data_IF_509330256063
#
_entry.id   IF_509330256063
#
_cell.length_a   1.000
_cell.length_b   1.000
_cell.length_c   1.000
_cell.angle_alpha   90.00
_cell.angle_beta   90.00
_cell.angle_gamma   90.00
#
_symmetry.space_group_name_H-M   'P 1'
#
loop_
_entity.id
_entity.type
_entity.pdbx_description
1 polymer ?
#
# COMPACT_ATOMS: atom_id res chain seq x y z
N UNK A 1 7.88 12.34 -9.00
CA UNK A 1 6.76 12.64 -9.67
C UNK A 1 6.28 11.53 -10.37
N UNK A 2 5.32 10.56 -9.60
CA UNK A 2 4.30 9.45 -9.95
C UNK A 2 3.65 9.24 -11.27
N UNK A 3 4.43 10.29 -12.01
CA UNK A 3 3.97 9.93 -13.43
C UNK A 3 4.16 9.41 -14.79
N UNK A 4 4.23 8.24 -14.37
CA UNK A 4 4.82 6.36 -14.61
C UNK A 4 3.79 5.40 -14.73
N UNK A 5 3.57 5.60 -13.20
CA UNK A 5 2.61 4.15 -12.52
C UNK A 5 1.15 4.21 -12.74
N UNK A 6 1.04 3.75 -14.70
CA UNK A 6 -0.14 3.54 -15.02
C UNK A 6 -0.90 2.69 -13.64
N UNK A 7 -1.58 3.07 -12.55
CA UNK A 7 -2.71 2.06 -11.70
C UNK A 7 -4.01 2.23 -12.32
N UNK A 8 -4.86 1.29 -12.38
CA UNK A 8 -6.17 0.97 -12.60
C UNK A 8 -7.19 1.88 -11.28
N UNK A 9 -7.37 3.32 -11.36
CA UNK A 9 -7.85 3.72 -10.31
C UNK A 9 -9.23 3.60 -10.78
N UNK A 10 -9.99 2.71 -11.45
CA UNK A 10 -11.53 3.50 -11.60
C UNK A 10 -12.28 2.77 -10.44
N UNK A 11 -11.65 2.43 -9.26
CA UNK A 11 -12.09 2.32 -7.81
C UNK A 11 -11.22 3.04 -6.69
N UNK A 12 -10.81 3.92 -7.49
CA UNK A 12 -9.92 5.11 -6.43
C UNK A 12 -9.70 6.64 -7.07
N UNK A 13 -10.83 7.03 -6.52
CA UNK A 13 -11.03 8.68 -7.01
C UNK A 13 -10.25 9.31 -6.87
N UNK A 14 -10.12 10.64 -7.61
CA UNK A 14 -9.48 11.81 -7.21
C UNK A 14 -7.70 12.08 -8.00
N UNK A 15 -7.24 12.69 -7.94
CA UNK A 15 -5.71 12.77 -8.65
C UNK A 15 -4.57 12.85 -7.56
N UNK A 16 -3.57 12.21 -7.69
CA UNK A 16 -2.15 12.24 -6.88
C UNK A 16 -1.76 13.63 -6.66
N UNK A 17 -1.74 13.93 -5.55
CA UNK A 17 -0.73 14.85 -4.66
C UNK A 17 0.74 14.92 -5.32
N UNK A 18 1.03 16.24 -4.94
CA UNK A 18 2.40 16.14 -4.52
C UNK A 18 3.13 15.29 -3.26
N UNK A 19 4.30 14.66 -3.31
CA UNK A 19 4.41 14.12 -2.49
C UNK A 19 5.28 15.10 -1.17
N UNK A 20 4.80 14.10 -0.26
CA UNK A 20 4.95 14.90 1.30
C UNK A 20 6.70 14.32 1.77
N UNK A 21 7.75 15.09 2.45
CA UNK A 21 8.89 14.17 3.17
C UNK A 21 9.06 14.44 4.63
N UNK A 22 9.38 13.35 5.24
CA UNK A 22 9.51 13.42 6.83
C UNK A 22 10.53 12.94 6.98
N UNK A 23 11.53 13.45 7.76
CA UNK A 23 12.92 12.87 8.46
C UNK A 23 12.85 12.11 9.83
N UNK A 24 12.95 11.41 10.69
CA UNK A 24 12.68 10.89 11.89
C UNK A 24 13.58 9.82 12.40
N UNK A 25 14.30 10.20 13.18
CA UNK A 25 15.03 9.29 14.06
C UNK A 25 14.13 8.11 15.05
N UNK A 26 14.64 6.88 14.49
CA UNK A 26 14.31 5.60 15.02
C UNK A 26 15.08 4.52 15.95
N UNK A 27 15.30 3.72 16.90
CA UNK A 27 16.04 2.76 17.09
C UNK A 27 16.85 2.42 16.10
N UNK A 28 18.23 2.67 15.89
CA UNK A 28 18.99 2.04 14.73
C UNK A 28 19.34 2.94 13.90
N UNK A 29 19.11 4.36 13.51
CA UNK A 29 18.92 5.12 12.64
C UNK A 29 18.32 6.10 12.13
N UNK A 30 18.10 7.06 10.98
CA UNK A 30 16.99 7.69 9.95
C UNK A 30 15.91 7.10 9.69
N UNK A 31 14.86 7.24 9.64
CA UNK A 31 13.86 6.65 8.94
C UNK A 31 13.50 8.48 7.95
N UNK A 32 13.75 8.30 6.57
CA UNK A 32 13.26 9.16 5.27
C UNK A 32 11.67 8.29 5.24
N UNK A 33 10.74 9.41 5.11
CA UNK A 33 9.55 9.04 4.95
C UNK A 33 8.84 9.63 3.17
N UNK A 34 8.80 9.19 2.35
CA UNK A 34 8.21 9.85 0.84
C UNK A 34 6.77 9.12 0.79
N UNK A 35 5.87 10.31 1.21
CA UNK A 35 4.22 9.50 0.80
C UNK A 35 3.53 10.41 0.18
N UNK A 36 2.79 10.08 -0.66
CA UNK A 36 1.87 10.81 -1.86
C UNK A 36 0.15 9.79 -1.85
N UNK A 37 -0.89 10.35 -1.76
CA UNK A 37 -2.04 9.85 -1.98
C UNK A 37 -2.97 10.45 -3.04
N UNK A 38 -3.95 10.31 -3.38
CA UNK A 38 -5.07 10.92 -3.84
C UNK A 38 -5.65 12.08 -3.38
N UNK A 39 -6.34 13.04 -3.71
CA UNK A 39 -6.78 14.21 -2.98
C UNK A 39 -8.26 13.76 -2.44
N UNK A 40 -8.75 12.72 -2.10
CA UNK A 40 -9.84 11.86 -1.14
C UNK A 40 -8.99 10.63 -0.30
N UNK A 41 -7.52 10.23 -0.20
CA UNK A 41 -7.62 9.21 0.47
C UNK A 41 -7.94 7.96 0.10
N UNK A 42 -8.18 7.77 -0.88
CA UNK A 42 -8.85 6.31 -1.39
C UNK A 42 -7.51 5.64 -1.49
N UNK A 43 -6.50 6.28 -2.11
CA UNK A 43 -5.37 5.20 -2.51
C UNK A 43 -4.16 6.30 -2.00
N UNK A 44 -3.13 5.53 -0.90
CA UNK A 44 -1.87 6.01 -0.39
C UNK A 44 -0.73 5.13 -0.72
N UNK A 45 0.31 5.84 -1.07
CA UNK A 45 1.38 4.95 -1.35
C UNK A 45 2.68 5.85 -0.52
N UNK A 46 2.81 5.22 0.84
CA UNK A 46 4.01 5.42 1.63
C UNK A 46 5.32 5.11 1.13
N UNK A 47 6.80 5.04 1.03
CA UNK A 47 8.08 5.02 0.96
C UNK A 47 8.90 5.13 2.04
N UNK A 48 9.46 4.58 2.59
CA UNK A 48 10.17 4.77 3.33
C UNK A 48 11.03 4.04 3.59
N UNK A 49 12.80 5.32 3.45
CA UNK A 49 13.95 4.35 3.40
C UNK A 49 14.49 4.13 5.12
N UNK A 50 14.83 3.07 5.59
CA UNK A 50 15.32 2.89 6.58
C UNK A 50 16.79 2.40 6.85
N UNK A 51 17.32 2.17 8.00
CA UNK A 51 19.03 2.16 8.14
C UNK A 51 19.26 1.07 7.56
N UNK A 52 18.88 -0.22 7.30
CA UNK A 52 19.20 -1.58 6.71
C UNK A 52 18.01 -2.21 6.30
N UNK A 53 18.00 -3.22 5.55
CA UNK A 53 16.94 -4.65 4.88
C UNK A 53 16.05 -4.79 6.09
N UNK A 54 17.09 -5.39 7.00
CA UNK A 54 16.57 -5.86 8.11
C UNK A 54 15.51 -5.26 9.11
N UNK A 55 15.72 -3.79 9.07
CA UNK A 55 14.90 -2.82 9.52
C UNK A 55 13.50 -2.33 9.04
N UNK A 56 13.94 -2.48 7.15
CA UNK A 56 12.94 -2.22 6.24
C UNK A 56 11.87 -3.66 6.65
N UNK A 57 12.18 -4.92 6.50
CA UNK A 57 11.75 -5.93 6.29
C UNK A 57 10.82 -6.32 7.94
N UNK A 58 11.55 -5.11 8.93
CA UNK A 58 10.57 -5.41 10.59
C UNK A 58 9.53 -4.43 9.99
N UNK A 59 9.56 -3.43 9.66
CA UNK A 59 8.72 -2.38 9.63
C UNK A 59 7.46 -3.19 8.16
N UNK A 60 7.85 -3.48 7.67
CA UNK A 60 6.92 -4.69 6.37
C UNK A 60 5.87 -5.29 6.61
N UNK A 61 6.78 -6.05 7.88
CA UNK A 61 6.34 -7.76 8.88
C UNK A 61 4.43 -6.48 9.86
N UNK A 62 5.37 -5.56 10.21
CA UNK A 62 4.75 -4.89 11.27
C UNK A 62 3.68 -4.37 10.93
N UNK A 63 3.42 -3.68 9.67
CA UNK A 63 2.30 -3.39 8.79
C UNK A 63 1.24 -4.53 8.28
N UNK A 64 1.23 -5.46 8.88
CA UNK A 64 0.86 -6.45 8.38
C UNK A 64 0.29 -7.56 9.30
N UNK A 65 0.47 -7.48 10.94
CA UNK A 65 0.46 -8.31 11.69
C UNK A 65 -0.72 -8.77 12.36
N UNK A 66 -0.90 -9.98 13.08
CA UNK A 66 -2.22 -10.49 13.22
C UNK A 66 -3.26 -9.60 13.83
N UNK A 67 -2.58 -8.43 14.84
CA UNK A 67 -3.39 -7.84 15.35
C UNK A 67 -4.04 -6.37 14.85
N UNK A 68 -4.00 -6.69 13.23
CA UNK A 68 -4.26 -5.58 12.12
C UNK A 68 -5.61 -6.19 11.54
N UNK A 69 -5.30 -7.79 11.39
CA UNK A 69 -5.80 -8.91 10.43
C UNK A 69 -7.32 -8.76 10.59
N UNK A 70 -7.79 -8.74 12.07
CA UNK A 70 -9.26 -8.71 11.93
C UNK A 70 -9.88 -7.37 11.71
N UNK A 71 -8.98 -6.02 11.57
CA UNK A 71 -9.74 -4.94 11.25
C UNK A 71 -9.58 -5.24 9.47
N UNK A 72 -9.03 -5.28 8.91
CA UNK A 72 -8.16 -5.67 7.42
C UNK A 72 -8.15 -6.66 6.64
N UNK A 73 -8.94 -7.14 7.14
CA UNK A 73 -9.34 -8.32 6.61
C UNK A 73 -10.34 -8.97 6.70
N UNK A 74 -10.91 -9.21 8.20
CA UNK A 74 -12.43 -9.40 8.37
C UNK A 74 -13.10 -10.85 7.76
N UNK A 75 -14.32 -11.07 8.19
CA UNK A 75 -14.77 -12.51 7.59
C UNK A 75 -14.82 -13.21 6.37
N UNK A 76 -14.94 -12.21 5.49
CA UNK A 76 -14.63 -12.42 3.91
C UNK A 76 -13.25 -12.14 3.22
N UNK A 77 -12.24 -11.77 4.03
CA UNK A 77 -11.15 -10.86 3.33
C UNK A 77 -10.07 -11.84 3.02
N UNK A 78 -9.48 -11.37 2.12
CA UNK A 78 -8.25 -12.02 1.64
C UNK A 78 -6.54 -11.64 1.64
N UNK A 79 -6.06 -12.47 2.26
CA UNK A 79 -4.68 -12.35 3.02
C UNK A 79 -3.65 -12.64 1.85
N UNK A 80 -2.25 -12.19 1.97
CA UNK A 80 -1.01 -12.89 1.61
C UNK A 80 -0.05 -12.80 2.33
N UNK A 81 0.98 -13.63 2.65
CA UNK A 81 2.05 -13.20 3.27
C UNK A 81 3.00 -13.05 1.78
N UNK A 82 4.22 -12.18 1.93
CA UNK A 82 4.97 -12.57 0.95
C UNK A 82 6.44 -13.33 1.62
N UNK A 83 7.21 -13.95 1.02
CA UNK A 83 8.37 -14.57 2.15
C UNK A 83 9.55 -13.75 2.17
N UNK A 84 9.84 -12.47 1.54
CA UNK A 84 10.63 -11.77 1.85
C UNK A 84 10.01 -10.44 2.57
N UNK A 85 9.16 -10.88 3.73
CA UNK A 85 8.65 -9.07 4.18
C UNK A 85 7.24 -9.10 3.81
N UNK A 86 6.60 -8.53 4.81
CA UNK A 86 5.05 -7.80 4.68
C UNK A 86 4.04 -8.53 3.82
N UNK A 87 3.27 -8.12 2.94
CA UNK A 87 2.22 -9.09 2.44
C UNK A 87 0.92 -7.96 2.32
N UNK A 88 -0.28 -8.34 1.74
CA UNK A 88 -1.48 -7.62 1.83
C UNK A 88 -2.22 -8.18 2.63
N UNK A 89 -3.67 -7.21 3.12
CA UNK A 89 -4.86 -7.54 3.59
C UNK A 89 -5.86 -6.38 3.17
N UNK A 90 -6.76 -7.41 2.78
CA UNK A 90 -8.28 -6.88 2.04
C UNK A 90 -9.31 -7.07 2.50
N UNK A 91 -9.99 -5.83 3.35
CA UNK A 91 -11.42 -6.34 3.76
C UNK A 91 -12.34 -6.22 2.80
N UNK A 92 -13.14 -7.10 2.27
CA UNK A 92 -13.83 -6.19 1.12
C UNK A 92 -15.39 -5.95 1.94
N UNK A 93 -15.63 -5.95 3.14
CA UNK A 93 -16.83 -5.61 3.68
C UNK A 93 -16.69 -4.56 4.88
N UNK A 94 -15.41 -3.59 4.89
CA UNK A 94 -15.48 -2.13 4.77
C UNK A 94 -14.57 -1.31 4.25
N UNK A 95 -14.66 -2.07 2.79
CA UNK A 95 -13.63 -1.26 1.70
C UNK A 95 -12.22 -0.81 1.99
N UNK A 96 -11.87 -1.56 3.08
CA UNK A 96 -10.47 -1.40 2.99
C UNK A 96 -9.08 -2.13 2.62
N UNK A 97 -7.88 -1.42 2.08
CA UNK A 97 -6.72 -2.70 1.87
C UNK A 97 -5.93 -2.14 2.41
N UNK A 98 -4.75 -2.64 2.72
CA UNK A 98 -3.65 -2.38 2.66
C UNK A 98 -2.24 -3.43 2.37
N UNK A 99 -0.85 -2.78 1.21
CA UNK A 99 -0.21 -3.92 1.11
C UNK A 99 0.96 -3.21 1.57
N UNK A 100 2.20 -4.15 2.12
CA UNK A 100 3.24 -3.83 2.14
C UNK A 100 4.38 -4.88 1.85
N UNK A 101 5.98 -4.14 1.30
CA UNK A 101 7.16 -5.04 0.77
C UNK A 101 8.23 -4.45 0.93
N UNK A 102 9.27 -5.01 0.66
CA UNK A 102 10.46 -4.26 1.28
C UNK A 102 11.28 -3.85 -0.79
N UNK A 103 12.63 -3.62 -0.65
CA UNK A 103 12.85 -3.10 -1.90
C UNK A 103 14.39 -3.33 -0.80
N UNK A 104 15.22 -3.67 -0.66
CA UNK A 104 16.75 -3.60 -0.02
C UNK A 104 16.00 -2.80 0.89
N UNK A 105 17.17 -1.65 1.65
CA UNK A 105 16.48 -0.77 3.27
C UNK A 105 15.34 0.29 2.78
N UNK A 106 14.31 -0.13 1.48
CA UNK A 106 13.52 0.34 1.97
C UNK A 106 11.78 -0.26 2.18
N UNK A 107 11.16 0.35 2.86
CA UNK A 107 9.75 -0.74 3.09
C UNK A 107 8.56 0.55 2.36
N UNK A 108 7.62 -0.15 1.63
CA UNK A 108 7.23 0.68 0.84
C UNK A 108 4.98 0.05 1.68
N UNK A 109 4.66 0.78 2.21
CA UNK A 109 3.34 0.97 2.45
C UNK A 109 2.58 1.66 1.60
N UNK A 110 1.20 0.77 0.94
CA UNK A 110 0.03 1.04 0.00
C UNK A 110 -1.43 1.41 0.90
N UNK A 111 -2.03 1.81 0.88
CA UNK A 111 -3.37 2.09 1.66
C UNK A 111 -4.25 2.01 0.76
N UNK A 112 -5.30 1.46 -0.10
CA UNK A 112 -6.27 1.49 -0.46
C UNK A 112 -7.69 1.03 -0.33
N UNK A 113 -8.71 2.40 0.35
CA UNK A 113 -10.12 1.95 0.30
C UNK A 113 -11.06 2.39 -0.95
N UNK A 114 -12.24 1.44 -0.61
CA UNK A 114 -12.85 1.46 -2.00
C UNK A 114 -14.54 1.21 -1.38
N UNK A 115 -15.41 1.33 -2.31
CA UNK A 115 -16.37 1.02 -1.68
C UNK A 115 -16.80 -0.36 -1.28
N UNK A 116 -17.49 -0.60 -0.08
CA UNK A 116 -17.26 -1.84 0.05
C UNK A 116 -18.69 -2.70 -0.35
N UNK A 117 -18.58 -3.98 -0.49
CA UNK A 117 -19.19 -4.82 -1.15
C UNK A 117 -20.71 -4.58 -1.45
N UNK A 118 -21.33 -4.06 0.05
CA UNK A 118 -22.42 -3.93 0.13
C UNK A 118 -23.01 -2.47 -0.82
N UNK A 119 -22.34 -1.60 -0.46
CA UNK A 119 -22.34 -0.23 -1.60
C UNK A 119 -22.08 -0.73 -2.96
N UNK A 120 -20.86 -0.99 -3.44
CA UNK A 120 -20.78 -1.59 -4.82
C UNK A 120 -21.70 -2.97 -5.19
N UNK A 121 -23.01 -3.48 -4.62
CA UNK A 121 -23.76 -4.12 -5.08
C UNK A 121 -24.86 -3.02 -5.03
N UNK A 122 -25.03 -2.72 -4.14
CA UNK A 122 -26.33 -1.47 -3.90
C UNK A 122 -26.42 -0.23 -5.57
N UNK A 123 -25.20 -0.01 -5.66
CA UNK A 123 -24.93 1.18 -6.95
C UNK A 123 -24.74 -0.27 -8.64
N UNK A 124 -25.00 -1.39 -8.37
CA UNK A 124 -24.77 -2.54 -9.67
C UNK A 124 -23.13 -2.16 -9.97
N UNK A 125 -22.47 -2.08 -9.28
CA UNK A 125 -21.28 -2.09 -9.77
C UNK A 125 -20.41 -3.07 -9.17
N UNK A 126 -19.66 -3.36 -10.09
CA UNK A 126 -18.61 -4.95 -10.45
C UNK A 126 -17.88 -4.93 -8.56
N UNK A 127 -17.64 -6.10 -8.23
CA UNK A 127 -16.72 -6.32 -7.02
C UNK A 127 -15.25 -5.48 -6.59
N UNK A 128 -15.24 -4.55 -6.32
CA UNK A 128 -13.86 -3.83 -6.39
C UNK A 128 -12.32 -4.80 -6.10
N UNK A 129 -13.15 -5.68 -5.42
CA UNK A 129 -11.59 -6.65 -4.98
C UNK A 129 -10.88 -6.72 -6.01
N UNK A 130 -11.13 -7.63 -6.99
CA UNK A 130 -9.94 -7.93 -8.22
C UNK A 130 -9.43 -6.41 -8.63
N UNK A 131 -10.09 -5.39 -8.95
CA UNK A 131 -9.30 -4.24 -8.96
C UNK A 131 -8.09 -3.79 -8.66
N UNK A 132 -8.41 -4.24 -7.03
CA UNK A 132 -7.47 -3.67 -5.44
C UNK A 132 -6.55 -4.47 -6.07
N UNK A 133 -6.82 -5.66 -6.12
CA UNK A 133 -5.09 -6.78 -6.20
C UNK A 133 -4.71 -6.41 -7.52
N UNK A 134 -5.34 -6.37 -8.63
CA UNK A 134 -4.36 -5.61 -9.84
C UNK A 134 -3.52 -4.64 -9.67
N UNK A 135 -4.04 -4.00 -8.65
CA UNK A 135 -3.54 -2.19 -8.58
C UNK A 135 -2.09 -2.42 -7.82
N UNK A 136 -2.76 -3.33 -6.30
CA UNK A 136 -1.09 -3.48 -5.37
C UNK A 136 -0.19 -4.30 -6.39
N UNK A 137 -0.62 -5.84 -7.42
CA UNK A 137 0.24 -6.18 -8.11
C UNK A 137 1.13 -4.98 -9.01
N UNK A 138 0.37 -4.12 -9.40
CA UNK A 138 1.02 -3.07 -10.65
C UNK A 138 2.03 -2.16 -9.54
N UNK A 139 1.42 -1.67 -8.30
CA UNK A 139 2.36 -1.06 -7.53
C UNK A 139 3.60 -1.96 -6.98
N UNK A 140 3.61 -3.15 -6.39
CA UNK A 140 4.61 -3.90 -6.13
C UNK A 140 5.63 -4.94 -7.04
N UNK A 141 5.24 -3.93 -8.63
CA UNK A 141 6.04 -4.26 -9.88
C UNK A 141 6.89 -3.19 -9.80
N UNK A 142 6.13 -2.21 -9.52
CA UNK A 142 6.66 -0.32 -10.68
C UNK A 142 7.55 0.17 -9.81
N UNK A 143 7.20 -0.26 -8.29
CA UNK A 143 7.65 0.67 -7.48
C UNK A 143 9.31 -0.03 -7.00
N UNK A 144 9.47 -1.13 -6.84
CA UNK A 144 10.83 -1.33 -6.97
C UNK A 144 11.77 -1.02 -8.06
N UNK A 145 11.45 -0.96 -9.56
CA UNK A 145 12.00 -0.59 -10.70
C UNK A 145 11.89 1.10 -10.67
N UNK A 146 11.37 1.95 -10.15
CA UNK A 146 11.83 2.89 -9.89
C UNK A 146 12.71 3.70 -8.53
N UNK A 147 12.56 2.67 -7.55
CA UNK A 147 14.24 2.99 -6.78
C UNK A 147 14.81 2.29 -7.28
N UNK A 148 14.99 1.25 -8.00
CA UNK A 148 16.72 0.86 -8.60
C UNK A 148 16.88 1.75 -9.63
N UNK A 149 15.93 2.30 -10.35
CA UNK A 149 16.84 3.02 -11.47
C UNK A 149 16.85 4.70 -11.15
N UNK A 150 16.47 4.72 -9.47
CA UNK A 150 16.61 6.51 -9.13
C UNK A 150 15.98 7.16 -9.86
N UNK A 151 14.76 6.80 -10.46
CA UNK A 151 14.05 7.87 -10.79
C UNK A 151 12.48 7.51 -9.69
N UNK A 152 12.43 8.05 -8.28
CA UNK A 152 12.24 8.32 -7.65
C UNK A 152 10.86 9.70 -7.82
#
# INVERSE_FOLDING_TARGET
MLTGIGVDTTVFSGTFGAPVTNTSTIGGGERTTYACGNSDGTLTIEVARLPNDDAARKDADYAVQEQYEDMLSGPNGVKKRYSDGGGYLINPDTGVSRQTFTVGSWSILVEANFDDRAIARAEGKSDPVPTVIRTLDRIKTTVPESIQSGQW
#
